data_IF_253352661902
#
_entry.id   IF_253352661902
#
_cell.length_a   1.000
_cell.length_b   1.000
_cell.length_c   1.000
_cell.angle_alpha   90.00
_cell.angle_beta   90.00
_cell.angle_gamma   90.00
#
_symmetry.space_group_name_H-M   'P 1'
#
loop_
_entity.id
_entity.type
_entity.pdbx_description
1 polymer ?
#
# COMPACT_ATOMS: atom_id res chain seq x y z
N UNK A 1 21.75 27.12 -0.81
CA UNK A 1 21.89 26.51 -1.98
C UNK A 1 20.33 25.60 -2.30
N UNK A 2 19.87 25.97 -2.83
CA UNK A 2 18.12 25.44 -3.29
C UNK A 2 18.75 23.77 -4.07
N UNK A 3 17.64 23.05 -3.15
CA UNK A 3 18.08 21.84 -3.95
C UNK A 3 17.58 21.44 -5.01
N UNK A 4 18.24 20.94 -5.96
CA UNK A 4 17.64 20.26 -7.48
C UNK A 4 16.67 18.86 -7.44
N UNK A 5 15.76 18.86 -8.21
CA UNK A 5 14.68 17.85 -8.50
C UNK A 5 15.63 17.03 -9.65
N UNK A 6 15.70 15.92 -9.40
CA UNK A 6 16.42 15.50 -10.74
C UNK A 6 15.42 14.31 -10.96
N UNK A 7 14.40 13.53 -10.44
CA UNK A 7 13.65 12.24 -11.04
C UNK A 7 12.32 12.87 -9.99
N UNK A 8 11.28 12.13 -10.58
CA UNK A 8 9.64 12.08 -9.94
C UNK A 8 8.90 10.93 -10.55
N UNK A 9 8.84 10.17 -9.45
CA UNK A 9 7.94 8.72 -9.72
C UNK A 9 6.50 9.47 -9.33
N UNK A 10 5.21 8.90 -9.59
CA UNK A 10 4.32 8.64 -9.38
C UNK A 10 3.67 7.23 -9.67
N UNK A 11 3.66 6.13 -9.41
CA UNK A 11 3.75 5.06 -9.34
C UNK A 11 1.75 4.24 -9.66
N UNK A 12 1.17 5.68 -8.89
CA UNK A 12 -0.07 5.28 -8.83
C UNK A 12 -1.00 3.98 -8.70
N UNK A 13 -2.00 3.51 -8.96
CA UNK A 13 -2.41 2.26 -8.73
C UNK A 13 -1.14 0.96 -8.85
N UNK A 14 -0.47 1.22 -9.66
CA UNK A 14 0.31 0.31 -9.61
C UNK A 14 1.29 -0.05 -8.43
N UNK A 15 1.62 0.83 -7.46
CA UNK A 15 2.09 0.98 -6.60
C UNK A 15 1.53 0.10 -5.21
N UNK A 16 0.22 -0.66 -5.48
CA UNK A 16 -0.40 -2.00 -4.51
C UNK A 16 0.03 -2.49 -4.58
N UNK A 17 0.38 -3.21 -3.35
CA UNK A 17 1.57 -4.44 -2.85
C UNK A 17 1.17 -5.47 -3.87
N UNK A 18 1.73 -6.47 -4.39
CA UNK A 18 1.59 -7.56 -4.75
C UNK A 18 0.55 -8.15 -3.90
N UNK A 19 -0.74 -9.00 -4.36
CA UNK A 19 -2.33 -9.44 -3.47
C UNK A 19 -2.76 -7.97 -3.13
N UNK A 20 -2.73 -7.24 -2.89
CA UNK A 20 -4.02 -6.46 -2.60
C UNK A 20 -5.24 -6.35 -3.50
N UNK A 21 -4.84 -6.76 -5.15
CA UNK A 21 -5.94 -7.43 -5.87
C UNK A 21 -6.67 -8.52 -5.30
N UNK A 22 -6.27 -9.30 -5.14
CA UNK A 22 -6.41 -10.93 -4.36
C UNK A 22 -7.37 -10.40 -3.30
N UNK A 23 -6.44 -9.51 -2.17
CA UNK A 23 -7.32 -9.60 -1.25
C UNK A 23 -8.94 -8.28 -1.64
N UNK A 24 -9.07 -7.95 -2.28
CA UNK A 24 -9.72 -7.40 -2.91
C UNK A 24 -10.66 -8.02 -3.52
N UNK A 25 -10.65 -8.87 -4.50
CA UNK A 25 -10.93 -10.34 -5.11
C UNK A 25 -11.87 -11.23 -3.87
N UNK A 26 -11.20 -11.01 -3.09
CA UNK A 26 -11.60 -12.17 -1.66
C UNK A 26 -13.09 -11.60 -0.77
N UNK A 27 -12.61 -10.36 -0.82
CA UNK A 27 -13.32 -9.38 -0.03
C UNK A 27 -14.74 -9.12 -0.59
N UNK A 28 -14.99 -9.29 -1.81
CA UNK A 28 -16.76 -8.75 -2.52
C UNK A 28 -17.31 -10.18 -2.45
N UNK A 29 -16.72 -11.14 -2.22
CA UNK A 29 -17.79 -12.65 -2.48
C UNK A 29 -17.99 -12.65 -0.85
N UNK A 30 -17.66 -11.87 -0.05
CA UNK A 30 -17.63 -12.40 1.79
C UNK A 30 -18.81 -11.20 1.74
N UNK A 31 -18.54 -9.96 1.56
CA UNK A 31 -19.29 -8.87 1.29
C UNK A 31 -20.67 -8.93 0.56
N UNK A 32 -20.74 -9.61 -0.28
CA UNK A 32 -22.13 -10.43 -0.60
C UNK A 32 -22.96 -11.25 -0.15
N UNK A 33 -22.12 -12.58 0.46
CA UNK A 33 -22.49 -13.43 1.83
C UNK A 33 -23.28 -12.41 2.73
N UNK A 34 -22.53 -12.02 3.13
CA UNK A 34 -23.11 -11.57 4.33
C UNK A 34 -24.65 -10.32 4.40
N UNK A 35 -24.47 -9.27 3.08
CA UNK A 35 -25.61 -8.85 2.35
C UNK A 35 -26.83 -9.81 2.14
N UNK A 36 -26.62 -11.09 1.70
CA UNK A 36 -27.46 -12.33 1.48
C UNK A 36 -27.85 -12.41 2.97
N UNK A 37 -27.17 -12.66 3.86
CA UNK A 37 -27.73 -13.27 4.86
C UNK A 37 -28.49 -12.32 5.89
N UNK A 38 -27.99 -11.11 6.03
CA UNK A 38 -28.97 -9.96 6.28
C UNK A 38 -30.20 -10.08 6.22
N UNK A 39 -30.38 -9.59 4.30
CA UNK A 39 -31.51 -10.13 3.21
C UNK A 39 -32.36 -11.46 3.60
N UNK A 40 -32.00 -12.58 3.92
CA UNK A 40 -32.41 -13.86 4.34
C UNK A 40 -32.88 -13.26 5.59
N UNK A 41 -31.84 -12.91 6.58
CA UNK A 41 -32.41 -12.57 8.27
C UNK A 41 -34.07 -11.61 8.10
N UNK A 42 -34.20 -10.81 7.32
CA UNK A 42 -35.57 -9.77 7.17
C UNK A 42 -36.36 -10.14 6.02
N UNK A 43 -36.43 -11.32 5.38
CA UNK A 43 -37.01 -11.50 3.92
C UNK A 43 -37.83 -12.91 4.38
N UNK A 44 -39.31 -13.40 4.56
CA UNK A 44 -40.19 -12.71 4.51
C UNK A 44 -39.95 -11.73 6.15
N UNK A 45 -40.64 -10.50 6.22
CA UNK A 45 -41.29 -9.83 7.13
C UNK A 45 -41.18 -10.38 8.33
N UNK A 46 -40.69 -10.19 9.34
CA UNK A 46 -41.21 -10.95 10.83
C UNK A 46 -42.90 -10.73 11.11
N UNK A 47 -43.35 -11.84 11.00
CA UNK A 47 -44.61 -11.08 11.46
C UNK A 47 -45.34 -11.75 12.61
N UNK A 48 -44.63 -12.29 13.79
CA UNK A 48 -44.58 -12.12 15.13
C UNK A 48 -43.17 -11.58 16.09
N UNK A 49 -44.05 -11.32 17.27
CA UNK A 49 -42.70 -10.51 18.08
C UNK A 49 -41.68 -11.21 18.62
N UNK A 50 -41.49 -12.56 18.93
CA UNK A 50 -40.53 -13.94 18.87
C UNK A 50 -39.43 -13.98 17.71
N UNK A 51 -40.48 -13.88 16.56
CA UNK A 51 -39.72 -13.74 15.19
C UNK A 51 -39.04 -12.18 15.23
N UNK A 52 -39.45 -11.00 15.38
CA UNK A 52 -38.76 -10.02 15.18
C UNK A 52 -37.51 -10.00 16.85
N UNK A 53 -37.65 -10.91 17.54
CA UNK A 53 -36.64 -10.38 18.68
C UNK A 53 -35.13 -11.48 17.89
N UNK A 54 -35.93 -12.34 17.27
CA UNK A 54 -35.00 -13.65 16.93
C UNK A 54 -34.04 -13.10 15.43
N UNK A 55 -34.86 -12.56 14.53
CA UNK A 55 -33.90 -11.62 13.43
C UNK A 55 -33.30 -10.68 14.02
N UNK A 56 -33.83 -9.76 15.23
CA UNK A 56 -33.17 -8.54 15.41
C UNK A 56 -31.65 -9.48 16.53
N UNK A 57 -31.98 -9.95 17.10
CA UNK A 57 -30.71 -11.10 17.99
C UNK A 57 -29.70 -11.61 16.97
N UNK A 58 -29.97 -12.27 15.30
CA UNK A 58 -29.34 -12.55 14.76
C UNK A 58 -28.55 -11.58 13.71
N UNK A 59 -28.94 -10.72 13.60
CA UNK A 59 -28.93 -9.41 12.98
C UNK A 59 -27.47 -8.56 13.77
N UNK A 60 -27.41 -8.53 15.05
CA UNK A 60 -26.49 -7.69 15.98
C UNK A 60 -25.40 -9.16 16.12
N UNK A 61 -25.53 -10.27 16.38
CA UNK A 61 -24.89 -11.26 16.75
C UNK A 61 -23.85 -11.22 15.15
N UNK A 62 -24.70 -10.93 13.78
CA UNK A 62 -23.30 -10.93 12.84
C UNK A 62 -22.99 -10.15 12.82
N UNK A 63 -23.25 -8.67 13.16
CA UNK A 63 -23.02 -7.23 13.01
C UNK A 63 -21.37 -7.26 13.94
N UNK A 64 -21.87 -7.87 15.53
CA UNK A 64 -20.96 -8.44 16.12
C UNK A 64 -19.93 -9.33 16.09
N UNK A 65 -19.83 -10.15 14.83
CA UNK A 65 -19.45 -11.23 14.70
C UNK A 65 -17.91 -10.41 13.25
N UNK A 66 -18.93 -10.06 12.50
CA UNK A 66 -17.77 -8.86 11.87
C UNK A 66 -17.00 -8.35 12.23
N UNK A 67 -18.12 -6.97 12.81
CA UNK A 67 -16.71 -6.14 13.89
C UNK A 67 -15.65 -6.50 14.48
N UNK A 68 -16.06 -7.82 15.17
CA UNK A 68 -14.86 -8.58 15.98
C UNK A 68 -13.71 -8.69 14.84
N UNK A 69 -14.32 -9.78 13.94
CA UNK A 69 -12.89 -10.48 12.64
C UNK A 69 -12.56 -8.99 12.43
N UNK A 70 -13.02 -7.87 12.05
CA UNK A 70 -12.59 -6.21 11.00
C UNK A 70 -11.54 -6.00 12.49
N UNK A 71 -12.16 -5.90 13.73
CA UNK A 71 -11.20 -5.46 14.59
C UNK A 71 -9.82 -6.29 15.12
N UNK A 72 -9.92 -7.50 14.95
CA UNK A 72 -8.69 -8.23 15.12
C UNK A 72 -7.72 -7.96 13.90
N UNK A 73 -8.07 -7.94 12.43
CA UNK A 73 -7.56 -7.77 11.89
C UNK A 73 -6.93 -6.31 11.71
N UNK A 74 -7.46 -5.07 11.96
CA UNK A 74 -7.11 -4.09 11.91
C UNK A 74 -6.19 -3.74 13.27
N UNK A 75 -6.57 -4.09 14.48
CA UNK A 75 -5.13 -4.68 15.44
C UNK A 75 -4.24 -5.20 15.41
N UNK A 76 -3.80 -5.92 14.40
CA UNK A 76 -2.64 -6.53 13.79
C UNK A 76 -2.00 -6.40 12.78
N UNK A 77 -2.67 -5.49 11.94
CA UNK A 77 -2.03 -4.94 10.59
C UNK A 77 -2.61 -3.65 10.22
N UNK A 78 -2.58 -2.76 11.45
CA UNK A 78 -3.19 -1.31 10.82
C UNK A 78 -1.99 -0.52 10.05
N UNK A 79 -0.94 -0.83 10.32
CA UNK A 79 0.36 -0.18 9.86
C UNK A 79 0.32 -0.86 7.89
N UNK A 80 0.09 -2.04 8.19
CA UNK A 80 -0.10 -2.58 6.85
C UNK A 80 -1.20 -1.71 5.68
N UNK A 81 -2.34 -1.62 6.56
CA UNK A 81 -3.59 -1.16 5.82
C UNK A 81 -3.40 0.23 5.47
N UNK A 82 -2.63 0.95 6.42
CA UNK A 82 -2.48 2.28 6.17
C UNK A 82 -1.40 2.22 5.15
N UNK A 83 -0.05 1.54 4.89
CA UNK A 83 0.98 1.46 3.32
C UNK A 83 -0.10 1.33 2.34
N UNK A 84 -0.71 -0.07 2.70
CA UNK A 84 -1.94 -0.07 1.40
C UNK A 84 -2.98 1.17 1.02
N UNK A 85 -3.53 2.04 2.04
CA UNK A 85 -4.25 3.46 1.35
C UNK A 85 -3.52 4.56 0.74
N UNK A 86 -2.21 4.60 1.20
CA UNK A 86 -1.09 5.36 0.85
C UNK A 86 -0.66 5.47 0.40
N UNK A 87 -0.61 3.87 -0.78
CA UNK A 87 0.68 3.16 -1.75
C UNK A 87 0.34 4.02 -3.06
N UNK A 88 -1.08 4.17 -3.16
CA UNK A 88 -1.65 4.49 -4.73
C UNK A 88 -0.83 5.97 -4.65
N UNK A 89 -0.50 6.73 -3.51
CA UNK A 89 -0.61 8.19 -3.78
C UNK A 89 0.87 8.76 -3.17
N UNK A 90 1.63 7.81 -2.96
CA UNK A 90 3.35 7.98 -3.22
C UNK A 90 4.33 8.56 -4.20
N UNK A 91 4.54 9.62 -3.88
CA UNK A 91 5.33 10.45 -4.97
C UNK A 91 7.03 9.97 -4.62
N UNK A 92 7.14 9.07 -5.45
CA UNK A 92 8.88 9.23 -5.27
C UNK A 92 9.76 10.34 -5.40
N UNK A 93 10.79 11.29 -5.01
CA UNK A 93 11.10 12.17 -5.20
C UNK A 93 13.08 11.76 -5.56
N UNK A 94 13.84 12.11 -6.68
CA UNK A 94 15.22 11.69 -6.16
C UNK A 94 15.24 13.46 -6.26
N UNK A 95 16.24 14.06 -5.55
CA UNK A 95 16.92 15.33 -5.49
C UNK A 95 18.19 14.90 -5.82
N UNK A 96 19.56 16.06 -5.82
CA UNK A 96 20.56 15.98 -6.07
C UNK A 96 21.25 15.92 -4.52
N UNK A 97 20.54 15.85 -3.18
CA UNK A 97 20.89 15.68 -2.17
C UNK A 97 19.95 14.49 -1.00
N UNK A 98 19.06 14.03 -2.03
CA UNK A 98 18.40 12.56 -1.14
C UNK A 98 17.18 11.93 -2.10
N UNK A 99 16.59 10.97 -2.00
CA UNK A 99 15.41 10.30 -2.48
C UNK A 99 14.93 10.37 -0.94
N UNK A 100 13.22 10.95 -1.32
CA UNK A 100 12.03 11.10 -0.76
C UNK A 100 11.11 10.85 -1.05
N UNK A 101 10.19 9.94 -0.30
CA UNK A 101 8.74 8.97 -0.34
C UNK A 101 7.56 10.13 0.16
N UNK A 102 6.95 10.67 -0.54
CA UNK A 102 5.77 11.70 -0.15
C UNK A 102 4.45 11.07 -0.66
N UNK A 103 3.31 11.94 0.13
CA UNK A 103 1.91 11.55 -0.34
C UNK A 103 1.06 13.36 -0.18
N UNK A 104 0.30 13.00 -0.87
CA UNK A 104 -0.01 14.70 -1.10
C UNK A 104 -0.24 15.58 -0.15
N UNK A 105 -1.45 14.95 1.10
CA UNK A 105 -1.83 15.29 2.38
C UNK A 105 -0.56 15.72 3.10
N UNK A 106 0.70 14.92 3.59
CA UNK A 106 1.67 15.10 4.49
C UNK A 106 2.94 15.99 4.03
N UNK A 107 2.97 17.01 4.98
CA UNK A 107 4.03 18.03 4.91
C UNK A 107 5.19 17.30 5.34
N UNK A 108 5.27 16.43 6.09
CA UNK A 108 6.49 15.22 6.19
C UNK A 108 6.33 14.29 5.23
N UNK A 109 7.79 13.80 4.82
CA UNK A 109 7.97 12.70 4.12
C UNK A 109 8.18 11.38 5.24
N UNK A 110 7.26 10.44 4.35
CA UNK A 110 6.93 8.64 4.80
C UNK A 110 8.60 8.49 5.22
N UNK A 111 9.63 8.70 3.71
CA UNK A 111 11.08 7.85 4.17
C UNK A 111 11.45 9.01 3.25
N UNK A 112 12.77 8.97 4.17
CA UNK A 112 13.72 9.91 4.03
C UNK A 112 15.30 9.37 3.63
N UNK A 113 16.04 9.51 2.76
CA UNK A 113 17.37 8.30 2.70
C UNK A 113 18.22 9.50 1.67
N UNK A 114 19.14 9.79 2.69
CA UNK A 114 20.12 11.27 2.21
C UNK A 114 21.13 10.31 1.04
N UNK A 115 21.57 11.27 -0.03
CA UNK A 115 22.57 10.98 -1.33
C UNK A 115 23.44 10.20 -0.15
N UNK A 116 24.48 10.53 0.73
CA UNK A 116 25.78 9.85 1.51
C UNK A 116 25.02 8.49 1.70
N UNK A 117 24.33 8.10 1.76
CA UNK A 117 23.76 6.96 2.14
C UNK A 117 23.08 5.77 0.81
N UNK A 118 23.55 6.39 -0.32
CA UNK A 118 23.69 5.90 -1.45
C UNK A 118 24.62 5.56 -2.43
N UNK A 119 24.49 4.55 -2.96
CA UNK A 119 25.88 4.02 -3.50
C UNK A 119 25.70 3.70 -5.04
N UNK A 120 24.32 3.66 -5.25
CA UNK A 120 23.79 4.04 -6.72
C UNK A 120 22.72 3.10 -7.06
N UNK A 121 22.35 2.76 -7.75
CA UNK A 121 21.08 1.90 -8.72
C UNK A 121 21.14 0.85 -9.15
N UNK A 122 20.31 -0.24 -9.24
CA UNK A 122 20.24 -1.54 -9.99
C UNK A 122 19.31 -1.42 -10.77
N UNK A 123 19.10 -1.71 -12.21
CA UNK A 123 17.72 -1.88 -13.14
C UNK A 123 17.52 -3.31 -13.02
N UNK A 124 15.92 -3.44 -12.85
CA UNK A 124 15.54 -4.99 -13.05
C UNK A 124 14.61 -4.43 -14.28
N UNK A 125 13.74 -5.57 -14.41
CA UNK A 125 13.09 -5.64 -15.67
C UNK A 125 12.40 -5.03 -15.90
N UNK A 126 12.38 -4.55 -17.02
CA UNK A 126 11.03 -3.20 -17.32
C UNK A 126 10.47 -4.15 -18.62
N UNK A 127 9.28 -3.42 -18.89
CA UNK A 127 8.16 -3.16 -19.55
C UNK A 127 8.32 -2.33 -21.46
N UNK A 128 8.29 -2.54 -22.31
CA UNK A 128 7.97 -1.57 -23.54
C UNK A 128 7.44 -0.34 -23.53
N UNK A 129 7.10 0.05 -22.10
CA UNK A 129 6.54 1.31 -21.94
C UNK A 129 7.80 2.08 -20.94
N UNK A 130 8.84 1.37 -20.49
CA UNK A 130 9.58 1.14 -19.56
C UNK A 130 9.26 1.26 -18.00
N UNK A 131 8.56 0.45 -17.97
CA UNK A 131 7.89 0.76 -16.31
C UNK A 131 8.73 -0.44 -16.04
N UNK A 132 9.54 -0.41 -14.81
CA UNK A 132 10.06 -1.45 -14.07
C UNK A 132 10.65 -1.53 -12.66
N UNK A 133 10.85 -2.72 -12.35
CA UNK A 133 11.37 -2.70 -10.86
C UNK A 133 12.96 -1.67 -11.27
N UNK A 134 13.38 -1.63 -9.97
CA UNK A 134 14.48 -1.12 -9.85
C UNK A 134 15.01 -1.22 -8.10
N UNK A 135 16.05 -1.86 -8.07
CA UNK A 135 16.74 -0.97 -6.32
C UNK A 135 17.63 -0.02 -6.24
N UNK A 136 17.25 0.47 -5.04
CA UNK A 136 18.64 1.53 -4.44
C UNK A 136 19.67 0.87 -3.95
N UNK A 137 20.63 0.68 -4.18
CA UNK A 137 21.69 0.17 -3.00
C UNK A 137 22.00 0.92 -2.12
N UNK A 138 22.34 0.98 -0.80
CA UNK A 138 22.57 1.59 0.09
C UNK A 138 24.09 1.29 1.02
N UNK A 139 24.76 1.86 1.52
CA UNK A 139 26.16 1.80 2.18
C UNK A 139 25.61 0.93 3.58
N UNK A 140 26.98 -0.37 4.08
CA UNK A 140 26.02 -1.39 4.27
C UNK A 140 25.87 -0.93 5.85
N UNK A 141 24.64 -1.50 6.31
CA UNK A 141 24.38 -1.65 7.26
C UNK A 141 23.47 -0.51 7.69
N UNK A 142 23.38 0.10 6.91
CA UNK A 142 22.34 1.16 6.67
C UNK A 142 20.36 0.64 7.07
N UNK A 143 19.78 0.90 7.87
CA UNK A 143 18.76 0.70 8.39
C UNK A 143 17.80 0.59 7.80
N UNK A 144 17.40 1.17 6.83
CA UNK A 144 16.55 1.52 5.43
C UNK A 144 16.56 -0.01 4.84
N UNK A 145 17.75 -0.17 4.42
CA UNK A 145 18.40 -1.78 3.32
C UNK A 145 17.42 -2.77 3.93
N UNK A 146 17.32 -3.41 3.09
CA UNK A 146 16.85 -4.95 3.54
C UNK A 146 17.97 -5.99 3.84
N UNK A 147 18.21 -6.96 4.01
CA UNK A 147 19.44 -7.96 4.58
C UNK A 147 20.38 -7.83 3.13
N UNK A 148 20.38 -7.35 1.63
CA UNK A 148 21.54 -7.01 0.98
C UNK A 148 22.08 -5.31 1.32
N UNK A 149 21.16 -5.04 1.76
CA UNK A 149 21.14 -2.84 1.86
C UNK A 149 20.55 -2.99 0.85
N UNK A 150 19.59 -2.96 0.24
CA UNK A 150 18.79 -2.57 -0.66
C UNK A 150 16.78 -2.05 -0.33
N UNK A 151 16.89 -1.36 -0.99
CA UNK A 151 15.44 -0.60 -1.16
C UNK A 151 15.01 -1.63 -2.62
N UNK A 152 14.15 -2.04 -2.49
CA UNK A 152 13.53 -2.74 -3.60
C UNK A 152 12.30 -1.82 -4.09
N UNK A 153 12.09 -1.58 -5.27
CA UNK A 153 10.91 -0.54 -6.06
C UNK A 153 10.22 -1.49 -7.34
N UNK A 154 9.33 -1.72 -6.90
CA UNK A 154 8.67 -2.09 -8.20
C UNK A 154 7.78 -1.51 -8.47
N UNK A 155 7.30 -1.77 -9.96
CA UNK A 155 6.19 -1.37 -10.79
C UNK A 155 6.51 0.62 -11.13
N UNK A 156 7.89 0.78 -11.13
CA UNK A 156 8.54 2.52 -11.61
C UNK A 156 7.83 2.99 -13.12
N UNK A 157 7.19 3.86 -13.24
CA UNK A 157 7.10 4.21 -14.05
C UNK A 157 7.99 4.81 -15.32
N UNK A 158 9.15 5.00 -14.78
CA UNK A 158 10.39 4.93 -15.16
C UNK A 158 11.49 4.59 -14.40
N UNK A 159 11.58 3.14 -14.77
CA UNK A 159 12.80 2.74 -14.13
C UNK A 159 14.13 2.96 -14.29
N UNK A 160 14.50 3.25 -15.92
CA UNK A 160 15.99 3.84 -16.08
C UNK A 160 16.43 4.81 -16.02
N UNK A 161 15.43 6.02 -15.71
CA UNK A 161 15.05 7.33 -15.70
C UNK A 161 15.86 7.22 -14.00
N UNK A 162 14.59 6.54 -13.06
CA UNK A 162 15.36 6.40 -11.82
C UNK A 162 16.67 5.87 -11.29
N UNK A 163 17.20 4.77 -11.90
CA UNK A 163 18.59 4.53 -11.82
C UNK A 163 19.91 5.68 -12.24
N UNK A 164 19.01 6.14 -13.67
CA UNK A 164 19.63 7.34 -14.20
C UNK A 164 19.99 8.39 -13.05
N UNK A 165 18.99 8.86 -12.09
CA UNK A 165 18.96 10.16 -11.13
C UNK A 165 20.12 9.65 -10.18
N UNK A 166 20.08 8.46 -9.79
CA UNK A 166 20.45 7.74 -8.48
C UNK A 166 22.23 7.87 -8.65
N UNK A 167 22.59 7.43 -9.91
CA UNK A 167 23.89 7.35 -10.53
C UNK A 167 24.56 8.70 -10.39
N UNK A 168 23.90 10.11 -10.27
CA UNK A 168 23.90 11.46 -10.07
C UNK A 168 24.54 11.64 -8.77
N UNK A 169 23.78 10.96 -7.66
CA UNK A 169 23.90 10.87 -6.52
C UNK A 169 25.46 10.52 -5.68
N UNK A 170 25.65 9.20 -6.48
CA UNK A 170 26.85 8.04 -6.11
C UNK A 170 27.85 9.08 -6.56
#
# INVERSE_FOLDING_TARGET
MAETVLYVARPGPGALPEGAGLAIGLAIPQALMCAAFLWIIWFPWPTTERALGFDIGLTLLLCALGAGLFWKIARGQGAVAAGILRAPFICLTVTDKRVTWRVPWSSTPLLEVGASRILGGILGDTDARGRGSAAIILVPGDPAGDWENRIHLDRLPDAAGFVAALGRLA
#
